data_IF_271000990494
#
_entry.id   IF_271000990494
#
_cell.length_a   1.000
_cell.length_b   1.000
_cell.length_c   1.000
_cell.angle_alpha   90.00
_cell.angle_beta   90.00
_cell.angle_gamma   90.00
#
_symmetry.space_group_name_H-M   'P 1'
#
loop_
_entity.id
_entity.type
_entity.pdbx_description
1 polymer ?
#
# COMPACT_ATOMS: atom_id res chain seq x y z
N UNK A 1 -35.02 12.52 16.34
CA UNK A 1 -35.33 11.81 15.35
C UNK A 1 -33.60 11.36 15.04
N UNK A 2 -33.21 10.42 15.45
CA UNK A 2 -31.97 9.82 14.90
C UNK A 2 -31.94 9.63 13.52
N UNK A 3 -31.14 10.52 13.04
CA UNK A 3 -30.65 9.92 11.53
C UNK A 3 -29.93 8.33 11.62
N UNK A 4 -29.97 7.10 11.14
CA UNK A 4 -29.35 6.36 11.29
C UNK A 4 -28.27 6.43 9.67
N UNK A 5 -26.79 7.14 9.39
CA UNK A 5 -26.11 7.52 8.54
C UNK A 5 -26.26 6.13 7.88
N UNK A 6 -26.51 5.13 6.88
CA UNK A 6 -26.25 4.04 6.17
C UNK A 6 -24.76 4.37 5.66
N UNK A 7 -23.95 3.18 5.61
CA UNK A 7 -23.05 3.37 4.77
C UNK A 7 -22.92 3.03 3.23
N UNK A 8 -23.16 3.83 2.61
CA UNK A 8 -23.40 3.36 0.62
C UNK A 8 -22.80 2.21 0.58
N UNK A 9 -23.44 1.55 0.47
CA UNK A 9 -23.01 0.20 -0.32
C UNK A 9 -22.78 0.21 -1.75
N UNK A 10 -21.74 0.18 -2.31
CA UNK A 10 -21.49 0.23 -3.61
C UNK A 10 -21.34 -1.30 -4.37
N UNK A 11 -22.26 -1.17 -5.14
CA UNK A 11 -22.51 -3.00 -5.43
C UNK A 11 -21.57 -2.93 -6.49
N UNK A 12 -20.39 -3.60 -6.26
CA UNK A 12 -19.15 -3.58 -6.97
C UNK A 12 -19.70 -4.97 -7.85
N UNK A 13 -19.64 -4.95 -9.14
CA UNK A 13 -19.89 -5.77 -10.10
C UNK A 13 -18.55 -6.52 -10.41
N UNK A 14 -18.87 -7.77 -11.83
CA UNK A 14 -17.77 -8.44 -11.95
C UNK A 14 -17.17 -7.15 -13.06
N UNK A 15 -15.91 -7.25 -12.94
CA UNK A 15 -15.02 -6.46 -14.07
C UNK A 15 -15.58 -7.38 -15.70
N UNK A 16 -15.11 -6.13 -16.30
CA UNK A 16 -15.97 -6.22 -17.92
C UNK A 16 -14.55 -6.18 -18.70
N UNK A 17 -14.20 -7.06 -18.62
CA UNK A 17 -12.82 -7.64 -19.34
C UNK A 17 -13.24 -7.54 -20.99
N UNK A 18 -12.18 -6.39 -21.66
CA UNK A 18 -12.09 -6.24 -22.94
C UNK A 18 -11.83 -7.72 -23.80
N UNK A 19 -10.84 -8.42 -23.40
CA UNK A 19 -10.67 -9.55 -24.13
C UNK A 19 -10.34 -10.61 -23.25
N UNK A 20 -9.77 -11.64 -23.79
CA UNK A 20 -8.83 -12.72 -22.75
C UNK A 20 -7.83 -12.40 -22.33
N UNK A 21 -6.62 -11.45 -22.63
CA UNK A 21 -5.82 -11.07 -22.00
C UNK A 21 -5.89 -10.42 -21.06
N UNK A 22 -6.84 -9.35 -20.56
CA UNK A 22 -6.80 -8.71 -20.02
C UNK A 22 -7.48 -9.24 -19.11
N UNK A 23 -8.37 -10.06 -18.89
CA UNK A 23 -8.94 -11.19 -17.64
C UNK A 23 -7.69 -11.94 -17.48
N UNK A 24 -6.84 -12.46 -18.51
CA UNK A 24 -5.45 -12.82 -17.67
C UNK A 24 -4.54 -12.10 -16.71
N UNK A 25 -4.23 -10.73 -17.17
CA UNK A 25 -3.53 -9.92 -16.56
C UNK A 25 -4.08 -9.72 -14.85
N UNK A 26 -5.74 -9.77 -15.15
CA UNK A 26 -6.51 -8.92 -14.09
C UNK A 26 -6.26 -10.26 -12.96
N UNK A 27 -6.44 -11.32 -13.59
CA UNK A 27 -6.03 -12.73 -12.12
C UNK A 27 -5.21 -13.23 -11.74
N UNK A 28 -3.62 -12.23 -12.57
CA UNK A 28 -2.20 -12.43 -12.12
C UNK A 28 -2.21 -11.33 -11.23
N UNK A 29 -2.73 -10.44 -11.67
CA UNK A 29 -2.72 -9.31 -11.12
C UNK A 29 -3.53 -9.30 -9.23
N UNK A 30 -4.57 -10.13 -9.41
CA UNK A 30 -5.51 -10.40 -8.00
C UNK A 30 -4.67 -11.46 -7.31
N UNK A 31 -3.86 -12.38 -7.44
CA UNK A 31 -3.23 -13.05 -7.17
C UNK A 31 -2.05 -12.31 -6.34
N UNK A 32 -1.41 -11.61 -7.05
CA UNK A 32 -0.27 -10.78 -6.28
C UNK A 32 -0.78 -9.67 -5.46
N UNK A 33 -1.81 -9.30 -5.44
CA UNK A 33 -2.80 -8.24 -4.48
C UNK A 33 -3.08 -9.05 -3.59
N UNK A 34 -3.09 -10.09 -3.66
CA UNK A 34 -3.62 -10.99 -2.43
C UNK A 34 -2.33 -11.19 -1.70
N UNK A 35 -1.34 -11.43 -2.09
CA UNK A 35 0.25 -12.12 -1.64
C UNK A 35 0.40 -10.92 -0.94
N UNK A 36 0.42 -9.82 -1.56
CA UNK A 36 0.92 -8.08 -1.16
C UNK A 36 0.30 -7.48 -0.32
N UNK A 37 -1.23 -8.20 -0.36
CA UNK A 37 -1.95 -7.11 0.75
C UNK A 37 -1.63 -7.11 2.25
N UNK A 38 -1.67 -7.90 3.06
CA UNK A 38 -0.93 -7.94 4.32
C UNK A 38 0.25 -7.71 4.63
N UNK A 39 1.36 -7.67 3.93
CA UNK A 39 2.22 -6.51 3.98
C UNK A 39 2.57 -5.14 4.01
N UNK A 40 1.32 -4.75 3.07
CA UNK A 40 1.06 -3.13 3.17
C UNK A 40 0.52 -2.79 4.40
N UNK A 41 -0.33 -3.60 4.72
CA UNK A 41 -1.17 -3.04 6.08
C UNK A 41 -0.25 -3.26 7.50
N UNK A 42 0.48 -4.64 7.67
CA UNK A 42 1.51 -4.39 8.71
C UNK A 42 2.21 -3.69 8.51
N UNK A 43 3.29 -3.21 7.13
CA UNK A 43 4.24 -1.99 7.24
C UNK A 43 3.50 -0.55 7.72
N UNK A 44 2.20 -0.44 7.10
CA UNK A 44 1.48 0.80 7.57
C UNK A 44 1.17 0.96 8.73
N UNK A 45 0.96 -0.39 9.54
CA UNK A 45 0.49 0.12 10.91
C UNK A 45 1.65 0.21 12.01
N UNK A 46 2.79 -0.55 11.30
CA UNK A 46 3.83 0.03 12.29
C UNK A 46 4.46 1.02 11.87
N UNK A 47 4.60 1.62 10.61
CA UNK A 47 4.82 2.99 10.82
C UNK A 47 3.94 4.37 11.23
N UNK A 48 2.83 4.26 11.50
CA UNK A 48 1.75 4.41 12.12
C UNK A 48 2.07 4.68 14.01
N UNK A 49 2.38 3.35 14.04
CA UNK A 49 2.81 2.97 15.31
C UNK A 49 4.16 3.88 16.01
N UNK A 50 5.35 3.75 15.10
CA UNK A 50 6.25 4.51 14.96
C UNK A 50 6.14 6.00 15.40
N UNK A 51 5.24 6.22 14.76
CA UNK A 51 5.02 7.97 14.17
C UNK A 51 4.07 8.39 15.86
N UNK A 52 3.32 7.89 16.40
CA UNK A 52 2.65 7.94 17.33
C UNK A 52 3.80 8.10 18.69
N UNK A 53 4.95 7.09 18.85
CA UNK A 53 5.75 6.68 19.85
C UNK A 53 6.61 8.57 19.84
N UNK A 54 7.21 8.24 18.37
CA UNK A 54 8.03 9.16 18.13
C UNK A 54 7.68 10.91 18.62
N UNK A 55 6.00 10.97 18.25
CA UNK A 55 5.67 12.19 18.50
C UNK A 55 5.27 12.68 20.45
N UNK A 56 5.38 11.29 20.96
CA UNK A 56 5.84 11.68 22.72
C UNK A 56 7.21 11.45 23.02
N UNK A 57 8.00 11.40 22.28
CA UNK A 57 9.75 11.73 22.59
C UNK A 57 9.85 13.04 22.85
N UNK A 58 10.14 13.71 24.10
CA UNK A 58 10.56 15.27 24.16
C UNK A 58 12.22 15.07 23.80
N UNK A 59 13.28 14.67 23.53
CA UNK A 59 14.52 15.38 23.28
C UNK A 59 15.00 14.83 21.76
N UNK A 60 15.58 15.71 21.00
CA UNK A 60 16.14 15.18 19.40
C UNK A 60 16.79 13.91 19.86
N UNK A 61 17.71 13.87 20.89
CA UNK A 61 18.52 12.84 20.83
C UNK A 61 17.97 11.23 21.44
N UNK A 62 16.82 11.13 22.05
CA UNK A 62 16.04 10.02 22.20
C UNK A 62 15.30 9.85 20.87
N UNK A 63 14.62 10.55 20.10
CA UNK A 63 13.64 10.37 19.17
C UNK A 63 15.01 10.23 18.35
N UNK A 64 15.91 10.29 18.03
CA UNK A 64 16.98 9.67 17.00
C UNK A 64 17.51 8.32 17.54
N UNK A 65 17.87 8.06 18.97
CA UNK A 65 17.94 6.65 19.54
C UNK A 65 17.20 5.73 19.20
N UNK A 66 15.57 5.97 19.94
CA UNK A 66 13.94 5.30 19.53
C UNK A 66 14.27 5.03 17.77
N UNK A 67 14.37 6.26 17.27
CA UNK A 67 14.20 5.74 15.48
C UNK A 67 15.14 4.77 14.99
N UNK A 68 16.25 4.79 15.55
CA UNK A 68 17.54 3.98 15.26
C UNK A 68 17.02 2.81 15.43
N UNK A 69 16.37 2.30 16.27
CA UNK A 69 16.02 0.65 17.26
C UNK A 69 15.07 0.25 16.25
N UNK A 70 13.84 0.98 16.02
CA UNK A 70 12.97 0.56 15.31
C UNK A 70 13.27 0.19 14.00
N UNK A 71 13.90 1.24 13.02
CA UNK A 71 14.17 0.84 11.82
C UNK A 71 15.32 -0.24 11.60
N UNK A 72 16.06 -0.93 12.93
CA UNK A 72 16.84 -1.95 12.37
C UNK A 72 15.83 -2.47 12.88
N UNK A 73 15.07 -2.61 13.86
CA UNK A 73 14.05 -4.02 14.09
C UNK A 73 13.39 -4.43 12.81
N UNK A 74 12.52 -3.09 12.34
CA UNK A 74 11.74 -3.44 10.50
C UNK A 74 12.63 -3.54 9.62
N UNK A 75 13.65 -3.17 9.56
CA UNK A 75 14.54 -3.63 8.39
C UNK A 75 14.43 -5.29 8.76
N UNK A 76 14.85 -5.46 9.95
CA UNK A 76 15.51 -7.36 9.84
C UNK A 76 13.93 -7.67 9.47
N UNK A 77 13.25 -7.51 10.38
CA UNK A 77 11.91 -7.77 10.00
C UNK A 77 11.15 -8.24 8.40
N UNK A 78 11.20 -6.98 7.93
CA UNK A 78 10.71 -6.55 6.55
C UNK A 78 12.01 -7.30 5.31
N UNK A 79 12.77 -7.14 5.78
CA UNK A 79 13.87 -8.00 4.62
C UNK A 79 13.63 -8.73 4.20
N UNK A 80 13.57 -9.99 5.49
CA UNK A 80 13.50 -11.45 4.59
C UNK A 80 11.61 -11.71 3.97
N UNK A 81 10.81 -10.87 4.43
CA UNK A 81 9.70 -10.60 3.61
C UNK A 81 9.48 -9.95 2.16
N UNK A 82 10.01 -8.88 2.10
CA UNK A 82 10.25 -8.11 0.74
C UNK A 82 11.28 -9.00 -0.53
N UNK A 83 12.41 -9.69 0.36
CA UNK A 83 12.67 -10.86 -0.39
C UNK A 83 12.46 -11.76 -0.89
N UNK A 84 11.02 -12.28 -0.24
CA UNK A 84 10.00 -13.06 -1.53
C UNK A 84 9.56 -12.35 -2.17
N UNK A 85 8.94 -11.20 -2.10
CA UNK A 85 8.62 -10.81 -3.32
C UNK A 85 9.19 -10.49 -4.75
N UNK A 86 8.54 -10.99 -5.78
CA UNK A 86 9.05 -10.50 -6.88
C UNK A 86 9.11 -8.62 -7.23
N UNK A 87 9.63 -8.72 -8.01
CA UNK A 87 9.41 -7.23 -8.56
C UNK A 87 8.46 -6.32 -8.90
N UNK A 88 7.77 -7.29 -9.85
CA UNK A 88 6.12 -6.65 -9.90
C UNK A 88 5.21 -6.74 -8.79
N UNK A 89 5.30 -7.95 -7.83
CA UNK A 89 4.92 -7.46 -6.46
C UNK A 89 4.96 -6.69 -4.85
N UNK A 90 6.57 -6.03 -5.47
CA UNK A 90 7.21 -5.06 -4.69
C UNK A 90 6.41 -3.31 -4.86
N UNK A 91 6.20 -3.28 -6.78
CA UNK A 91 5.41 -2.48 -7.13
C UNK A 91 4.18 -2.45 -6.63
N UNK A 92 3.83 -3.38 -6.44
CA UNK A 92 2.06 -3.03 -5.74
C UNK A 92 2.37 -2.70 -4.73
N UNK A 93 3.34 -3.55 -3.50
CA UNK A 93 3.37 -2.96 -2.28
C UNK A 93 3.61 -1.94 -2.25
N UNK A 94 4.44 -1.02 -3.16
CA UNK A 94 4.74 0.85 -2.81
C UNK A 94 3.37 1.59 -3.09
N UNK A 95 2.54 0.83 -3.84
CA UNK A 95 1.53 1.53 -4.21
C UNK A 95 0.69 1.05 -3.01
N UNK A 96 0.11 0.51 -2.92
CA UNK A 96 -0.67 -0.23 -1.79
C UNK A 96 0.03 0.75 -0.51
N UNK A 97 0.88 0.62 -0.29
CA UNK A 97 1.28 1.41 0.86
C UNK A 97 0.99 3.09 0.43
N UNK A 98 1.28 3.60 -0.53
CA UNK A 98 0.85 5.00 -0.49
C UNK A 98 -1.28 5.14 -0.32
N UNK A 99 -1.23 4.32 -0.75
CA UNK A 99 -3.12 3.40 -0.34
C UNK A 99 -3.36 3.97 1.44
N UNK A 100 -2.41 3.50 2.06
CA UNK A 100 -2.98 3.08 3.38
C UNK A 100 -1.93 4.56 4.17
N UNK A 101 -0.74 5.31 3.73
CA UNK A 101 -0.32 5.79 4.38
C UNK A 101 -0.35 7.56 3.98
N UNK A 102 -1.01 7.83 2.52
CA UNK A 102 -1.51 9.12 1.78
C UNK A 102 0.40 9.33 1.42
N UNK A 103 1.36 9.38 1.35
CA UNK A 103 2.88 9.21 1.42
C UNK A 103 3.50 8.50 0.46
N UNK A 104 4.67 9.03 0.02
CA UNK A 104 5.19 7.78 -1.17
C UNK A 104 6.20 7.19 -0.45
N UNK A 105 6.56 5.61 -0.62
CA UNK A 105 7.08 5.17 0.16
C UNK A 105 8.48 5.89 0.25
N UNK A 106 8.68 6.08 -1.19
CA UNK A 106 10.23 7.40 -1.10
C UNK A 106 10.45 8.18 0.08
N UNK A 107 9.14 9.29 0.84
CA UNK A 107 9.06 10.25 1.53
C UNK A 107 8.97 9.51 2.79
N UNK A 108 7.82 8.20 3.09
CA UNK A 108 8.42 7.54 4.53
C UNK A 108 9.79 7.01 4.53
N UNK A 109 10.22 6.72 3.62
CA UNK A 109 11.90 6.07 3.54
C UNK A 109 13.10 7.35 4.07
N UNK A 110 12.78 8.74 3.28
CA UNK A 110 13.49 9.66 3.32
C UNK A 110 13.59 10.49 4.49
N UNK A 111 11.98 10.49 5.42
CA UNK A 111 11.63 10.50 6.89
C UNK A 111 12.57 10.31 8.14
N UNK A 112 13.01 8.86 7.14
CA UNK A 112 13.72 8.13 7.96
C UNK A 112 14.86 7.57 7.84
N UNK A 113 15.52 8.58 8.24
CA UNK A 113 17.32 8.70 8.05
C UNK A 113 18.14 7.83 8.02
N UNK A 114 18.94 7.47 6.76
CA UNK A 114 20.02 6.52 6.63
C UNK A 114 20.24 5.17 6.63
N UNK A 115 19.96 4.37 7.32
CA UNK A 115 19.87 2.73 7.67
C UNK A 115 18.71 2.53 6.77
N UNK A 116 17.43 2.57 7.12
CA UNK A 116 16.28 2.37 6.12
C UNK A 116 16.37 2.48 4.25
N UNK A 117 16.99 3.75 4.10
CA UNK A 117 17.06 4.31 2.67
C UNK A 117 18.43 3.50 2.44
N UNK A 118 19.33 3.03 3.04
CA UNK A 118 20.66 1.95 2.16
C UNK A 118 19.87 0.82 2.11
N UNK A 119 18.77 0.21 3.12
CA UNK A 119 18.40 -1.31 2.79
C UNK A 119 17.83 -1.23 1.45
N UNK A 120 16.27 -0.06 1.15
CA UNK A 120 15.91 -0.29 -0.08
C UNK A 120 16.70 0.12 -1.68
N UNK A 121 17.18 1.02 -1.23
CA UNK A 121 18.96 1.08 -2.44
C UNK A 121 19.82 -0.15 -2.30
N UNK A 122 20.24 -0.17 -1.63
CA UNK A 122 21.32 -1.76 -1.70
C UNK A 122 20.41 -2.94 -2.34
N UNK A 123 19.13 -3.50 -1.51
CA UNK A 123 18.13 -4.10 -2.42
C UNK A 123 17.52 -4.47 -3.96
N UNK A 124 17.59 -3.28 -4.69
CA UNK A 124 17.19 -3.06 -5.40
C UNK A 124 17.46 -2.04 -6.42
N UNK A 125 18.06 -1.12 -6.25
CA UNK A 125 18.54 0.22 -6.32
C UNK A 125 17.98 0.69 -7.39
N UNK A 126 18.03 0.84 -8.40
CA UNK A 126 17.98 0.80 -9.66
C UNK A 126 15.94 0.62 -10.23
N UNK A 127 15.25 0.20 -9.94
CA UNK A 127 13.88 -0.52 -10.22
C UNK A 127 12.86 0.09 -8.82
N UNK A 128 13.27 0.18 -7.83
CA UNK A 128 12.59 0.18 -6.94
C UNK A 128 12.84 2.06 -7.10
N UNK A 129 13.51 2.94 -6.97
CA UNK A 129 13.57 4.39 -6.89
C UNK A 129 12.55 5.28 -7.66
N UNK A 130 11.91 4.24 -8.71
CA UNK A 130 10.95 5.16 -9.42
C UNK A 130 9.97 4.31 -9.00
N UNK A 131 10.08 3.36 -8.94
CA UNK A 131 8.40 2.40 -8.46
C UNK A 131 8.09 3.29 -6.58
N UNK A 132 9.45 3.38 -5.93
CA UNK A 132 9.23 4.03 -4.28
C UNK A 132 8.54 5.61 -4.50
N UNK A 133 8.29 6.25 -5.77
CA UNK A 133 7.71 7.39 -5.76
C UNK A 133 6.43 7.66 -6.44
N UNK A 134 5.77 6.31 -6.97
CA UNK A 134 4.91 5.83 -6.71
C UNK A 134 3.53 6.60 -6.21
N UNK A 135 2.69 6.95 -6.65
CA UNK A 135 1.34 7.18 -6.04
C UNK A 135 0.50 5.94 -6.58
N UNK A 136 -0.77 5.90 -5.44
CA UNK A 136 -1.97 5.45 -5.89
C UNK A 136 -2.70 5.73 -6.28
N UNK A 137 -3.17 6.27 -8.12
CA UNK A 137 -4.34 6.84 -8.43
C UNK A 137 -4.82 5.86 -9.53
N UNK A 138 -6.02 5.24 -8.88
CA UNK A 138 -7.58 4.55 -9.62
C UNK A 138 -7.72 5.80 -10.88
N UNK A 139 -7.71 6.72 -10.78
CA UNK A 139 -8.69 7.55 -11.69
C UNK A 139 -7.91 7.95 -13.23
N UNK A 140 -6.09 7.61 -12.82
CA UNK A 140 -5.68 7.98 -13.95
C UNK A 140 -4.83 6.49 -14.54
N UNK A 141 -4.39 5.94 -13.28
CA UNK A 141 -3.92 4.84 -13.62
C UNK A 141 -4.77 3.42 -13.12
N UNK A 142 -4.77 2.67 -14.86
CA UNK A 142 -5.91 1.83 -14.88
C UNK A 142 -5.35 -0.09 -13.98
N UNK A 143 -3.75 0.29 -13.72
CA UNK A 143 -3.96 -1.04 -12.74
C UNK A 143 -3.88 -0.58 -11.53
N UNK A 144 -4.25 0.18 -11.39
CA UNK A 144 -4.17 1.11 -9.37
C UNK A 144 -5.91 0.40 -9.76
N UNK A 145 -6.87 1.20 -10.84
CA UNK A 145 -7.75 0.65 -10.19
C UNK A 145 -8.67 -0.49 -10.71
N UNK A 146 -8.01 -1.54 -11.07
CA UNK A 146 -7.59 -2.96 -11.16
C UNK A 146 -7.31 -3.36 -9.62
N UNK A 147 -6.55 -3.10 -9.06
CA UNK A 147 -5.79 -3.43 -7.51
C UNK A 147 -6.70 -2.50 -6.87
N UNK A 148 -7.41 -1.44 -6.56
CA UNK A 148 -8.61 -1.17 -6.19
C UNK A 148 -9.66 -2.29 -6.13
N UNK A 149 -10.20 -2.28 -7.26
CA UNK A 149 -11.91 -3.24 -7.59
C UNK A 149 -11.15 -4.95 -6.92
N UNK A 150 -10.30 -5.33 -7.05
CA UNK A 150 -9.70 -6.57 -6.00
C UNK A 150 -9.88 -6.07 -5.12
N UNK A 151 -9.09 -5.39 -4.56
CA UNK A 151 -9.45 -5.01 -2.85
C UNK A 151 -10.73 -4.56 -2.13
N UNK A 152 -11.56 -3.75 -3.32
CA UNK A 152 -12.87 -3.69 -2.47
C UNK A 152 -13.93 -5.23 -2.44
N UNK A 153 -13.63 -5.89 -3.81
CA UNK A 153 -14.01 -7.04 -4.28
C UNK A 153 -14.00 -7.96 -2.90
N UNK A 154 -13.01 -8.03 -2.62
CA UNK A 154 -12.13 -9.25 -1.67
C UNK A 154 -12.80 -8.98 -0.07
N UNK A 155 -12.51 -7.31 0.36
CA UNK A 155 -12.93 -6.87 1.24
C UNK A 155 -14.71 -6.86 1.84
N UNK A 156 -15.19 -6.96 0.36
CA UNK A 156 -17.01 -7.77 0.64
C UNK A 156 -17.03 -9.18 0.69
N UNK A 157 -16.85 -9.86 -0.06
CA UNK A 157 -16.46 -11.35 0.30
C UNK A 157 -15.57 -11.87 1.77
N UNK A 158 -15.04 -11.02 2.44
CA UNK A 158 -14.17 -11.36 3.59
C UNK A 158 -12.90 -12.03 3.36
N UNK A 159 -12.50 -12.43 1.77
CA UNK A 159 -11.34 -12.83 1.52
C UNK A 159 -9.88 -12.00 1.75
N UNK A 160 -10.17 -10.98 2.27
CA UNK A 160 -9.53 -9.95 3.02
C UNK A 160 -9.77 -9.22 3.85
N UNK A 161 -8.99 -9.02 5.22
CA UNK A 161 -9.46 -8.27 6.46
C UNK A 161 -9.55 -6.62 5.63
N UNK A 162 -10.16 -6.25 6.25
CA UNK A 162 -10.51 -4.46 5.32
C UNK A 162 -9.79 -3.40 5.87
N UNK A 163 -9.09 -2.58 5.26
CA UNK A 163 -7.94 -1.37 5.93
C UNK A 163 -8.37 -0.44 4.91
N UNK A 164 -9.25 0.59 5.28
CA UNK A 164 -9.66 1.96 5.35
C UNK A 164 -8.60 2.66 4.41
N UNK A 165 -8.41 3.18 2.97
CA UNK A 165 -7.71 3.86 2.61
C UNK A 165 -7.57 5.23 2.99
N UNK A 166 -5.69 5.67 3.13
CA UNK A 166 -6.02 6.56 3.84
C UNK A 166 -6.08 8.18 3.14
N UNK A 167 -6.02 7.70 1.41
CA UNK A 167 -5.67 9.04 0.15
C UNK A 167 -7.31 8.82 0.22
N UNK A 168 -8.35 10.01 -0.50
CA UNK A 168 -9.61 9.78 -1.18
C UNK A 168 -9.54 9.40 -2.11
N UNK A 169 -10.29 8.12 -2.55
CA UNK A 169 -10.58 7.43 -3.80
C UNK A 169 -12.12 7.43 -4.50
N UNK A 170 -12.40 8.51 -5.60
CA UNK A 170 -13.18 8.71 -6.24
C UNK A 170 -13.32 7.36 -7.00
N UNK A 171 -13.49 6.38 -6.57
CA UNK A 171 -13.93 4.88 -6.94
C UNK A 171 -15.12 5.24 -7.82
N UNK A 172 -16.15 5.38 -7.91
CA UNK A 172 -17.48 5.76 -8.77
C UNK A 172 -16.75 6.20 -10.27
N UNK A 173 -16.08 7.10 -10.23
CA UNK A 173 -15.23 7.72 -10.97
C UNK A 173 -14.50 7.21 -11.96
N UNK A 174 -13.48 6.49 -11.71
CA UNK A 174 -13.08 5.26 -12.38
C UNK A 174 -13.38 3.97 -12.83
N UNK A 175 -14.45 3.91 -12.08
CA UNK A 175 -15.09 2.59 -12.48
C UNK A 175 -15.89 3.05 -13.91
N UNK A 176 -16.55 4.25 -13.81
CA UNK A 176 -17.00 4.78 -15.18
C UNK A 176 -16.13 5.01 -16.41
N UNK A 177 -14.77 5.49 -15.81
CA UNK A 177 -14.18 5.86 -16.89
C UNK A 177 -13.28 4.31 -17.50
N UNK A 178 -13.15 3.63 -16.83
CA UNK A 178 -12.51 2.87 -16.97
C UNK A 178 -13.71 0.66 -17.47
N UNK A 179 -14.92 1.30 -17.54
CA UNK A 179 -16.00 0.59 -17.79
C UNK A 179 -15.98 0.39 -19.55
#
# INVERSE_FOLDING_TARGET
MAAIDLDEVVLIGRYNFKDRRERHQYLILKRKTFKVWPYAVLASDRLQALRKRLGNIKTKSDKKRYTKIVQNYMEDEFKEELKKLTKTEGQILVKLMYRQTGETTFDVVKDLKSGWNAFWYNTTASLFNISLKEEFDPIQVKEDYMIEHILRRAFRTEELESHDAKIDISFLEAMKKWK
#
